data_IF_833453887398
#
_entry.id   IF_833453887398
#
_cell.length_a   1.000
_cell.length_b   1.000
_cell.length_c   1.000
_cell.angle_alpha   90.00
_cell.angle_beta   90.00
_cell.angle_gamma   90.00
#
_symmetry.space_group_name_H-M   'P 1'
#
loop_
_entity.id
_entity.type
_entity.pdbx_description
1 polymer ?
#
# COMPACT_ATOMS: atom_id res chain seq x y z
N UNK A 1 -26.57 -12.25 -2.09
CA UNK A 1 -26.76 -11.69 -1.40
C UNK A 1 -26.11 -10.32 -1.18
N UNK A 2 -26.38 -9.35 -1.33
CA UNK A 2 -25.61 -7.92 -2.15
C UNK A 2 -24.86 -7.33 -0.84
N UNK A 3 -23.43 -7.03 -0.88
CA UNK A 3 -22.56 -6.73 0.35
C UNK A 3 -22.54 -5.45 0.28
N UNK A 4 -22.50 -4.50 1.36
CA UNK A 4 -22.68 -3.64 1.90
C UNK A 4 -21.12 -3.22 1.99
N UNK A 5 -21.38 -1.62 0.95
CA UNK A 5 -19.61 -0.60 0.55
C UNK A 5 -19.79 0.19 1.65
N UNK A 6 -18.42 -0.09 1.89
CA UNK A 6 -18.32 1.04 3.28
C UNK A 6 -16.53 1.89 2.59
N UNK A 7 -16.83 2.97 2.20
CA UNK A 7 -16.02 3.75 1.19
C UNK A 7 -16.11 5.29 1.81
N UNK A 8 -14.76 5.89 1.71
CA UNK A 8 -14.60 7.34 1.49
C UNK A 8 -14.19 7.46 0.51
N UNK A 9 -14.26 8.73 -0.12
CA UNK A 9 -14.70 9.96 -1.58
C UNK A 9 -13.90 10.90 -1.31
N UNK A 10 -12.73 11.20 -2.46
CA UNK A 10 -12.32 12.47 -2.15
C UNK A 10 -12.30 13.25 -3.60
N UNK A 11 -11.61 14.29 -3.82
CA UNK A 11 -11.45 14.98 -5.83
C UNK A 11 -10.05 15.47 -5.49
N UNK A 12 -9.22 15.04 -6.42
CA UNK A 12 -8.15 15.52 -7.07
C UNK A 12 -7.66 17.17 -6.29
N UNK A 13 -8.54 18.27 -6.84
CA UNK A 13 -8.03 19.83 -6.24
C UNK A 13 -8.17 19.79 -5.08
N UNK A 14 -9.08 18.98 -4.11
CA UNK A 14 -9.35 19.26 -2.47
C UNK A 14 -8.28 18.66 -1.84
N UNK A 15 -7.57 17.75 -1.95
CA UNK A 15 -6.55 16.79 -1.21
C UNK A 15 -5.22 17.01 -1.93
N UNK A 16 -4.52 16.81 -2.93
CA UNK A 16 -3.98 16.55 -3.76
C UNK A 16 -2.39 17.85 -3.61
N UNK A 17 -3.22 19.30 -3.34
CA UNK A 17 -2.13 20.55 -3.58
C UNK A 17 -1.20 19.99 -4.39
N UNK A 18 -0.03 20.29 -4.66
CA UNK A 18 1.24 20.35 -5.61
C UNK A 18 0.58 20.99 -6.86
N UNK A 19 -0.06 22.22 -6.98
CA UNK A 19 -0.67 22.94 -8.30
C UNK A 19 0.01 22.93 -9.45
N UNK A 20 1.40 23.07 -9.43
CA UNK A 20 2.67 23.48 -10.43
C UNK A 20 3.52 22.05 -10.74
N UNK A 21 3.36 21.40 -9.30
CA UNK A 21 4.47 20.28 -9.52
C UNK A 21 4.02 19.43 -10.86
N UNK A 22 5.09 18.95 -11.44
CA UNK A 22 5.42 17.70 -12.34
C UNK A 22 4.76 17.85 -13.72
N UNK A 23 5.14 19.62 -14.13
CA UNK A 23 3.74 19.66 -15.37
C UNK A 23 2.88 19.75 -15.28
N UNK A 24 2.12 19.85 -14.52
CA UNK A 24 0.55 20.24 -14.05
C UNK A 24 0.34 21.16 -14.38
N UNK A 25 -0.76 21.56 -15.45
CA UNK A 25 -1.47 22.64 -16.22
C UNK A 25 -2.75 23.48 -15.45
N UNK A 26 -2.79 24.70 -15.58
CA UNK A 26 -4.43 25.15 -14.75
C UNK A 26 -5.04 24.54 -15.17
N UNK A 27 -5.77 24.70 -14.16
CA UNK A 27 -7.18 24.03 -14.36
C UNK A 27 -8.41 25.61 -13.75
N UNK A 28 -9.23 25.49 -14.04
CA UNK A 28 -10.38 26.37 -13.95
C UNK A 28 -10.43 27.19 -12.49
N UNK A 29 -10.33 25.84 -11.24
CA UNK A 29 -10.09 26.39 -9.83
C UNK A 29 -8.95 26.68 -9.29
N UNK A 30 -7.75 26.67 -10.52
CA UNK A 30 -6.31 27.45 -9.91
C UNK A 30 -6.73 28.89 -9.85
N UNK A 31 -7.45 28.81 -11.11
CA UNK A 31 -7.47 30.52 -11.56
C UNK A 31 -8.69 31.30 -10.71
N UNK A 32 -9.85 30.59 -10.23
CA UNK A 32 -10.95 31.30 -9.79
C UNK A 32 -10.31 31.39 -8.19
N UNK A 33 -9.18 30.59 -7.43
CA UNK A 33 -8.92 30.49 -6.23
C UNK A 33 -7.92 31.80 -6.06
N UNK A 34 -7.01 32.15 -6.96
CA UNK A 34 -6.13 32.70 -7.00
C UNK A 34 -7.07 34.39 -6.99
N UNK A 35 -7.75 34.33 -7.95
CA UNK A 35 -8.85 35.64 -7.93
C UNK A 35 -9.08 36.17 -6.84
N UNK A 36 -8.59 37.47 -6.38
CA UNK A 36 -9.07 38.16 -5.44
C UNK A 36 -10.76 38.09 -5.05
N UNK A 37 -10.92 37.72 -4.07
CA UNK A 37 -12.43 38.19 -3.30
C UNK A 37 -13.48 37.15 -3.67
N UNK A 38 -12.74 35.69 -4.42
CA UNK A 38 -14.10 34.85 -5.03
C UNK A 38 -13.68 33.94 -3.66
N UNK A 39 -13.16 33.55 -2.90
CA UNK A 39 -12.89 32.72 -1.78
C UNK A 39 -12.87 33.32 -0.51
N UNK A 40 -13.81 33.12 0.48
CA UNK A 40 -13.99 33.94 1.34
C UNK A 40 -13.37 34.25 2.60
N UNK A 41 -12.18 33.13 2.80
CA UNK A 41 -10.56 33.44 3.64
C UNK A 41 -9.22 33.22 2.25
N UNK A 42 -9.61 33.38 1.47
CA UNK A 42 -8.43 33.72 0.47
C UNK A 42 -7.80 32.15 0.21
N UNK A 43 -8.11 31.25 0.67
CA UNK A 43 -7.98 29.33 0.87
C UNK A 43 -7.57 29.18 -0.83
N UNK A 44 -6.58 28.56 -1.42
CA UNK A 44 -6.09 27.98 -2.79
C UNK A 44 -5.77 26.58 -2.40
N UNK A 45 -5.53 25.66 -3.37
CA UNK A 45 -5.38 24.08 -3.87
C UNK A 45 -3.94 24.14 -3.46
N UNK A 46 -2.78 24.80 -3.56
CA UNK A 46 -1.73 25.20 -3.65
C UNK A 46 -1.17 23.88 -3.26
N UNK A 47 -1.63 23.31 -1.91
CA UNK A 47 -0.80 22.55 -0.62
C UNK A 47 -2.05 21.58 -0.65
N UNK A 48 -3.24 22.21 -0.19
CA UNK A 48 -4.13 21.32 -0.16
C UNK A 48 -4.35 20.52 1.40
N UNK A 49 -4.10 18.81 1.07
CA UNK A 49 -4.01 17.73 2.19
C UNK A 49 -2.61 17.36 1.53
N UNK A 50 -2.08 17.57 1.26
CA UNK A 50 -0.77 17.14 0.43
C UNK A 50 -0.67 16.11 -0.39
N UNK A 51 -1.65 15.08 -0.18
CA UNK A 51 -2.01 13.50 -0.84
C UNK A 51 -0.74 13.68 -1.93
N UNK A 52 -0.78 14.46 -2.70
CA UNK A 52 0.04 14.27 -3.34
C UNK A 52 1.51 13.24 -4.00
N UNK A 53 1.94 13.91 -3.21
CA UNK A 53 3.33 14.18 -2.14
C UNK A 53 3.16 12.60 -0.77
N UNK A 54 2.02 12.48 0.26
CA UNK A 54 1.68 11.70 1.19
C UNK A 54 0.85 10.55 0.36
N UNK A 55 0.69 9.90 -0.67
CA UNK A 55 -0.17 8.92 -1.04
C UNK A 55 0.23 7.63 0.24
N UNK A 56 1.40 7.10 0.53
CA UNK A 56 1.98 6.30 1.35
C UNK A 56 1.02 6.37 3.08
N UNK A 57 0.99 7.55 2.86
CA UNK A 57 0.46 7.73 4.41
C UNK A 57 -1.30 8.08 4.64
N UNK A 58 -1.80 8.82 3.09
CA UNK A 58 -3.23 8.14 2.76
C UNK A 58 -3.81 6.92 2.81
N UNK A 59 -2.75 6.10 2.34
CA UNK A 59 -3.20 4.65 2.21
C UNK A 59 -3.03 3.78 3.08
N UNK A 60 -2.40 4.25 4.26
CA UNK A 60 -2.07 3.63 5.90
C UNK A 60 -3.22 4.96 6.48
N UNK A 61 -3.99 5.62 6.02
CA UNK A 61 -5.05 6.07 7.06
C UNK A 61 -6.16 5.11 6.73
N UNK A 62 -6.30 5.16 5.22
CA UNK A 62 -7.31 4.08 4.66
C UNK A 62 -7.54 3.01 5.21
N UNK A 63 -6.40 2.30 5.41
CA UNK A 63 -6.17 1.01 6.17
C UNK A 63 -6.78 1.15 7.82
N UNK A 64 -6.12 1.95 8.93
CA UNK A 64 -6.78 2.01 10.09
C UNK A 64 -8.10 2.43 9.94
N UNK A 65 -8.61 3.04 9.29
CA UNK A 65 -10.37 3.32 8.78
C UNK A 65 -10.99 1.52 8.49
N UNK A 66 -10.30 1.06 7.67
CA UNK A 66 -10.79 0.23 7.58
C UNK A 66 -12.40 0.01 6.22
N UNK A 67 -11.70 1.21 5.77
CA UNK A 67 -12.49 1.26 4.59
C UNK A 67 -12.16 -0.28 3.38
N UNK A 68 -13.26 -0.60 2.63
CA UNK A 68 -13.48 -1.89 1.59
C UNK A 68 -13.20 -1.13 0.18
N UNK A 69 -13.38 0.32 0.06
CA UNK A 69 -13.58 0.82 -1.28
C UNK A 69 -12.90 2.11 -1.11
N UNK A 70 -12.34 2.86 -1.93
CA UNK A 70 -11.70 4.27 -1.95
C UNK A 70 -12.05 4.89 -3.52
N UNK A 71 -13.32 6.17 -3.52
CA UNK A 71 -13.13 6.76 -4.62
C UNK A 71 -12.66 7.94 -4.08
N UNK A 72 -11.83 8.50 -6.01
CA UNK A 72 -11.11 9.32 -6.05
C UNK A 72 -11.34 9.91 -7.68
N UNK A 73 -11.38 11.09 -7.27
CA UNK A 73 -11.01 11.67 -8.84
C UNK A 73 -10.04 11.65 -9.59
N UNK A 74 -9.57 11.78 -10.73
CA UNK A 74 -8.18 12.32 -11.57
C UNK A 74 -8.44 13.59 -11.57
N UNK A 75 -7.18 14.58 -11.79
CA UNK A 75 -7.10 15.69 -12.15
C UNK A 75 -6.86 15.66 -13.55
N UNK A 76 -7.40 16.42 -14.48
CA UNK A 76 -7.50 16.41 -15.70
C UNK A 76 -5.83 17.07 -16.29
N UNK A 77 -5.80 18.20 -15.27
CA UNK A 77 -4.96 18.90 -16.04
C UNK A 77 -3.33 18.19 -15.54
N UNK A 78 -3.37 17.04 -14.78
CA UNK A 78 -2.34 16.96 -14.78
C UNK A 78 -1.43 15.66 -15.73
N UNK A 79 -2.91 14.97 -16.54
CA UNK A 79 -2.17 14.11 -17.28
C UNK A 79 -2.98 14.51 -18.95
N UNK A 80 -3.65 15.92 -19.21
CA UNK A 80 -3.19 16.85 -20.25
C UNK A 80 -3.33 18.43 -19.95
N UNK A 81 -2.16 18.46 -19.52
CA UNK A 81 -2.26 20.38 -19.37
C UNK A 81 -2.46 21.07 -20.12
N UNK A 82 -2.89 20.74 -21.57
CA UNK A 82 -3.37 22.04 -22.08
C UNK A 82 -4.99 21.32 -22.98
N UNK A 83 -5.58 20.24 -21.86
CA UNK A 83 -6.64 19.87 -22.11
C UNK A 83 -7.14 18.82 -23.41
N UNK A 84 -5.56 18.86 -24.29
CA UNK A 84 -5.72 18.08 -25.53
C UNK A 84 -5.44 16.80 -25.34
N UNK A 85 -5.36 15.64 -26.03
CA UNK A 85 -4.60 14.35 -26.24
C UNK A 85 -3.17 14.41 -27.19
N UNK A 86 -3.01 15.71 -27.60
CA UNK A 86 -1.69 15.77 -28.14
C UNK A 86 -0.29 15.74 -27.41
N UNK A 87 -0.68 16.15 -26.19
CA UNK A 87 0.64 15.95 -25.10
C UNK A 87 0.51 15.33 -23.81
N UNK A 88 1.02 14.26 -23.52
CA UNK A 88 0.33 13.55 -22.15
C UNK A 88 1.70 14.03 -21.35
N UNK A 89 0.98 14.12 -20.35
CA UNK A 89 2.00 14.19 -19.16
C UNK A 89 2.26 12.72 -18.50
N UNK A 90 3.45 12.48 -18.72
CA UNK A 90 4.03 11.22 -18.20
C UNK A 90 4.02 11.02 -16.91
N UNK A 91 4.35 11.93 -16.11
CA UNK A 91 5.32 12.09 -14.60
C UNK A 91 3.29 11.85 -13.98
N UNK A 92 2.21 12.87 -14.44
CA UNK A 92 1.12 12.89 -13.65
C UNK A 92 0.43 11.45 -13.97
N UNK A 93 0.66 11.22 -15.32
CA UNK A 93 -0.30 9.20 -15.33
C UNK A 93 0.92 8.32 -14.27
N UNK A 94 2.11 9.04 -14.40
CA UNK A 94 2.69 8.14 -13.17
C UNK A 94 2.25 8.29 -11.65
N UNK A 95 1.71 8.95 -11.66
CA UNK A 95 1.43 9.74 -10.08
C UNK A 95 0.05 8.90 -9.50
N UNK A 96 -0.35 8.82 -10.77
CA UNK A 96 -2.07 7.75 -10.37
C UNK A 96 -1.96 6.37 -10.71
N UNK A 97 -0.66 6.10 -11.62
CA UNK A 97 -0.52 4.40 -11.28
C UNK A 97 0.08 4.12 -10.14
N UNK A 98 0.88 5.35 -9.14
CA UNK A 98 1.59 4.74 -8.04
C UNK A 98 0.63 4.90 -7.01
N UNK A 99 -0.49 5.70 -7.11
CA UNK A 99 -1.94 5.99 -6.07
C UNK A 99 -2.83 4.13 -6.28
N UNK A 100 -2.66 3.79 -7.55
CA UNK A 100 -3.73 2.56 -8.17
C UNK A 100 -2.73 1.49 -7.22
N UNK A 101 -1.27 1.42 -7.56
CA UNK A 101 -0.49 0.43 -7.22
C UNK A 101 -0.40 -0.27 -5.46
N UNK A 102 -0.47 1.40 -4.91
CA UNK A 102 -0.34 1.32 -3.48
C UNK A 102 -1.57 1.15 -2.90
N UNK A 103 -2.61 1.20 -3.93
CA UNK A 103 -4.18 0.59 -3.47
C UNK A 103 -4.47 -1.24 -3.66
N UNK A 104 -3.64 -1.34 -4.59
CA UNK A 104 -3.94 -2.74 -4.85
C UNK A 104 -3.12 -3.38 -4.36
N UNK A 105 -2.02 -2.44 -4.11
CA UNK A 105 -0.75 -3.95 -2.60
C UNK A 105 -1.32 -3.84 -0.93
N UNK A 106 -2.61 -2.51 -0.92
CA UNK A 106 -3.18 -2.47 -0.05
C UNK A 106 -4.77 -3.99 0.09
N UNK A 107 -4.88 -4.09 -0.82
CA UNK A 107 -5.85 -4.83 -1.31
C UNK A 107 -5.76 -6.34 -0.78
N UNK A 108 -4.71 -6.37 -1.39
CA UNK A 108 -3.99 -7.98 -1.12
C UNK A 108 -3.04 -8.11 0.46
N UNK A 109 -3.09 -7.03 0.98
CA UNK A 109 -2.37 -7.14 2.51
C UNK A 109 -3.91 -7.10 3.15
N UNK A 110 -4.85 -7.02 2.80
CA UNK A 110 -6.35 -7.55 3.83
C UNK A 110 -6.21 -8.90 3.47
N UNK A 111 -6.79 -9.49 2.20
CA UNK A 111 -7.08 -10.78 2.10
C UNK A 111 -5.49 -11.98 2.47
N UNK A 112 -4.47 -11.20 2.48
CA UNK A 112 -3.28 -12.38 2.85
C UNK A 112 -2.30 -11.82 3.93
N UNK A 113 -2.44 -12.47 4.83
CA UNK A 113 -1.20 -12.05 5.73
C UNK A 113 0.02 -13.85 5.61
N UNK A 114 0.84 -13.42 3.59
CA UNK A 114 1.56 -14.27 4.20
C UNK A 114 3.20 -13.97 4.03
N UNK A 115 3.27 -14.59 5.49
CA UNK A 115 4.84 -14.41 6.19
C UNK A 115 4.86 -15.72 6.95
N UNK A 116 6.28 -16.00 6.95
CA UNK A 116 5.98 -17.42 7.77
C UNK A 116 6.77 -16.63 9.45
N UNK A 117 7.17 -15.14 9.48
CA UNK A 117 7.18 -15.18 10.67
C UNK A 117 6.27 -13.97 11.02
N UNK A 118 6.08 -13.51 12.35
CA UNK A 118 4.69 -12.51 12.60
C UNK A 118 6.29 -11.63 13.89
N UNK A 119 5.91 -10.49 13.63
CA UNK A 119 6.78 -9.95 14.47
C UNK A 119 6.07 -9.25 15.81
N UNK A 120 6.36 -9.59 16.98
CA UNK A 120 5.69 -8.66 17.85
C UNK A 120 5.93 -7.41 18.47
N UNK A 121 5.30 -6.12 18.05
CA UNK A 121 5.76 -5.00 17.82
C UNK A 121 5.18 -4.21 19.73
N UNK A 122 4.46 -5.09 20.46
CA UNK A 122 4.69 -4.94 21.92
C UNK A 122 6.05 -5.00 22.65
N UNK A 123 6.96 -5.60 21.98
CA UNK A 123 8.09 -5.80 22.76
C UNK A 123 9.20 -5.15 22.01
N UNK A 124 10.14 -4.00 22.86
CA UNK A 124 11.02 -2.71 21.88
C UNK A 124 11.97 -3.94 21.71
N UNK A 125 12.46 -5.43 21.93
CA UNK A 125 13.36 -5.57 20.61
C UNK A 125 12.97 -6.94 19.79
N UNK A 126 11.20 -6.35 19.52
CA UNK A 126 11.07 -6.88 18.26
C UNK A 126 11.30 -8.15 17.84
N UNK A 127 10.93 -9.24 18.33
CA UNK A 127 11.42 -10.58 18.53
C UNK A 127 10.00 -10.83 16.63
N UNK A 128 11.02 -11.98 15.93
CA UNK A 128 10.27 -12.77 15.23
C UNK A 128 9.92 -14.16 15.42
N UNK A 129 8.42 -14.61 15.51
CA UNK A 129 7.84 -15.05 16.16
C UNK A 129 7.35 -16.21 15.07
N UNK A 130 7.83 -17.35 15.03
CA UNK A 130 7.49 -18.68 13.43
C UNK A 130 6.47 -18.88 13.56
N UNK A 131 5.79 -19.11 12.08
CA UNK A 131 3.96 -19.40 12.35
C UNK A 131 4.19 -20.57 12.21
N UNK A 132 2.91 -21.74 12.79
CA UNK A 132 2.88 -22.57 12.14
C UNK A 132 3.09 -23.34 10.93
N UNK A 133 2.98 -22.36 10.27
CA UNK A 133 3.20 -23.30 8.87
C UNK A 133 4.83 -23.44 8.57
N UNK A 134 5.79 -22.42 9.79
CA UNK A 134 7.01 -22.73 9.31
C UNK A 134 7.68 -23.83 9.53
N UNK A 135 7.02 -24.68 10.57
CA UNK A 135 7.13 -26.28 10.57
C UNK A 135 7.20 -27.24 9.88
N UNK A 136 5.82 -26.64 8.94
CA UNK A 136 5.25 -27.46 7.97
C UNK A 136 6.18 -27.51 6.60
N UNK A 137 6.57 -26.26 6.29
CA UNK A 137 7.56 -25.89 5.27
C UNK A 137 8.98 -26.60 5.00
N UNK A 138 9.79 -26.40 6.71
CA UNK A 138 10.80 -26.89 6.85
C UNK A 138 11.11 -27.94 7.07
N UNK A 139 10.05 -28.74 7.49
CA UNK A 139 10.08 -30.50 7.11
C UNK A 139 9.96 -31.00 5.64
N UNK A 140 9.21 -30.32 4.70
CA UNK A 140 9.10 -30.28 3.87
C UNK A 140 10.35 -30.11 2.80
N UNK A 141 11.24 -29.11 3.47
CA UNK A 141 12.53 -28.67 2.54
C UNK A 141 12.92 -29.59 3.44
N UNK A 142 13.54 -29.86 4.47
CA UNK A 142 14.48 -30.78 4.86
C UNK A 142 14.15 -32.51 4.16
N UNK A 143 12.79 -32.83 3.99
CA UNK A 143 12.51 -34.14 3.35
C UNK A 143 12.35 -34.09 1.65
N UNK A 144 12.91 -33.42 1.17
CA UNK A 144 13.03 -32.55 -0.32
C UNK A 144 11.53 -33.20 -0.88
N UNK A 145 10.63 -32.91 -0.28
CA UNK A 145 9.39 -33.18 -1.11
C UNK A 145 7.84 -33.10 -0.56
N UNK A 146 7.16 -32.96 -1.20
CA UNK A 146 6.02 -32.93 -0.18
C UNK A 146 5.11 -34.37 0.22
N UNK A 147 4.83 -34.46 1.38
CA UNK A 147 4.61 -35.81 1.88
C UNK A 147 3.10 -36.58 0.88
N UNK A 148 3.63 -37.59 0.33
CA UNK A 148 2.55 -38.49 -0.12
C UNK A 148 1.53 -39.05 1.04
N UNK A 149 0.21 -38.72 0.43
CA UNK A 149 -1.14 -39.22 1.35
C UNK A 149 -1.22 -40.55 1.40
N UNK A 150 -0.08 -41.47 0.32
CA UNK A 150 -0.17 -43.12 0.40
C UNK A 150 0.59 -43.46 1.19
N UNK A 151 1.70 -42.87 1.63
CA UNK A 151 3.05 -43.67 2.20
C UNK A 151 3.34 -43.45 3.71
N UNK A 152 1.88 -42.80 4.33
CA UNK A 152 2.32 -42.24 5.84
C UNK A 152 3.25 -41.34 5.86
N UNK A 153 3.32 -41.42 7.35
CA UNK A 153 4.20 -40.21 8.25
C UNK A 153 5.62 -40.61 7.00
N UNK A 154 6.55 -40.18 6.48
CA UNK A 154 7.70 -40.42 6.37
C UNK A 154 8.74 -40.26 7.51
N UNK A 155 9.99 -40.93 7.59
CA UNK A 155 10.61 -41.18 8.19
C UNK A 155 11.56 -39.60 9.09
N UNK A 156 11.96 -38.66 8.39
CA UNK A 156 12.17 -37.31 8.72
C UNK A 156 10.90 -36.13 8.71
N UNK A 157 9.89 -36.94 9.16
CA UNK A 157 9.00 -35.78 9.83
C UNK A 157 8.78 -35.90 11.24
N UNK A 158 9.50 -37.19 12.04
CA UNK A 158 10.08 -36.78 13.53
C UNK A 158 10.66 -35.66 13.75
N UNK A 159 10.23 -34.63 14.20
CA UNK A 159 11.23 -33.47 14.49
C UNK A 159 11.22 -34.05 16.22
N UNK A 160 12.50 -34.03 16.15
CA UNK A 160 12.49 -34.32 17.79
C UNK A 160 12.27 -32.74 18.98
N UNK A 161 11.82 -33.33 20.10
CA UNK A 161 11.15 -31.98 20.72
C UNK A 161 12.24 -31.05 21.24
N UNK A 162 11.90 -29.66 20.79
CA UNK A 162 12.24 -28.58 21.44
C UNK A 162 14.46 -28.34 21.96
N UNK A 163 14.24 -27.69 20.99
CA UNK A 163 15.74 -27.09 21.52
C UNK A 163 16.20 -26.12 21.11
N UNK A 164 16.13 -25.09 22.02
CA UNK A 164 16.64 -23.28 21.44
C UNK A 164 17.05 -23.24 20.10
N UNK A 165 16.47 -22.50 19.20
CA UNK A 165 17.41 -21.97 18.25
C UNK A 165 18.38 -20.55 18.49
N UNK A 166 19.09 -21.03 18.24
CA UNK A 166 20.37 -19.75 18.48
C UNK A 166 20.19 -18.86 18.08
N UNK A 167 19.98 -17.35 18.47
CA UNK A 167 20.14 -16.20 17.61
C UNK A 167 22.14 -16.54 17.03
N UNK A 168 22.01 -16.53 15.57
CA UNK A 168 23.19 -15.92 15.20
C UNK A 168 23.05 -16.17 13.57
N UNK A 169 22.27 -15.68 12.89
CA UNK A 169 21.94 -16.24 11.61
C UNK A 169 23.06 -14.95 11.05
N UNK A 170 23.21 -14.00 11.91
CA UNK A 170 23.48 -12.93 10.61
C UNK A 170 25.07 -12.57 10.62
N UNK A 171 25.96 -13.63 10.96
CA UNK A 171 27.18 -14.07 11.09
C UNK A 171 28.04 -14.54 9.50
N UNK A 172 27.12 -14.97 8.78
CA UNK A 172 27.12 -15.87 7.22
C UNK A 172 27.05 -15.31 6.13
N UNK A 173 27.14 -14.14 5.65
CA UNK A 173 27.89 -13.33 4.74
C UNK A 173 28.67 -12.08 4.76
N UNK A 174 29.69 -13.09 4.54
CA UNK A 174 31.47 -12.30 4.59
C UNK A 174 31.93 -12.82 3.45
#
# INVERSE_FOLDING_TARGET
MARFVWSVATASYQIEGAWRADGKGLSIWDAFTHTAFRIANYDTGDIACDSYNKISEDVEMLKKLRVNHYRFSVSWPRILPDGTTRQINQAGLNHYHRLVDALLAWAAGFDEKFGFFYVNHSDPSLPRIPKKSVTYYATMINCNGFPDPLQGPHECQTLEPEGKFHQNICSLVQ
#
